data_IF_132490614308
#
_entry.id   IF_132490614308
#
_cell.length_a   1.000
_cell.length_b   1.000
_cell.length_c   1.000
_cell.angle_alpha   90.00
_cell.angle_beta   90.00
_cell.angle_gamma   90.00
#
_symmetry.space_group_name_H-M   'P 1'
#
loop_
_entity.id
_entity.type
_entity.pdbx_description
1 polymer ?
#
# COMPACT_ATOMS: atom_id res chain seq x y z
N UNK A 1 8.22 58.96 27.14
CA UNK A 1 9.59 58.91 26.47
C UNK A 1 9.23 58.10 25.69
N UNK A 2 8.56 58.38 24.35
CA UNK A 2 8.66 57.94 23.09
C UNK A 2 9.99 58.52 22.61
N UNK A 3 10.69 56.76 21.93
CA UNK A 3 11.75 56.39 21.20
C UNK A 3 11.83 56.27 19.68
N UNK A 4 11.97 57.27 19.00
CA UNK A 4 12.43 56.92 17.07
C UNK A 4 11.94 55.98 16.48
N UNK A 5 11.11 56.57 15.51
CA UNK A 5 11.23 56.47 14.18
C UNK A 5 12.25 56.24 13.62
N UNK A 6 12.77 54.99 13.15
CA UNK A 6 14.23 55.16 11.90
C UNK A 6 13.36 54.05 11.05
N UNK A 7 12.67 55.10 9.82
CA UNK A 7 13.01 54.11 8.02
C UNK A 7 14.01 54.32 7.83
N UNK A 8 14.36 53.02 7.29
CA UNK A 8 15.62 53.12 6.50
C UNK A 8 15.26 52.53 5.01
N UNK A 9 15.08 52.86 3.93
CA UNK A 9 15.28 53.35 2.94
C UNK A 9 15.53 51.32 1.92
N UNK A 10 14.69 51.78 1.40
CA UNK A 10 14.50 50.17 -0.05
C UNK A 10 16.12 50.62 -0.84
N UNK A 11 16.48 49.07 -0.95
CA UNK A 11 17.89 48.99 -1.93
C UNK A 11 16.82 47.96 -2.56
N UNK A 12 17.14 48.44 -3.90
CA UNK A 12 16.57 47.57 -5.33
C UNK A 12 18.04 46.69 -5.30
N UNK A 13 17.78 45.19 -5.32
CA UNK A 13 18.99 44.33 -5.67
C UNK A 13 18.59 44.01 -7.31
N UNK A 14 19.43 44.38 -8.08
CA UNK A 14 18.41 44.25 -9.72
C UNK A 14 18.79 42.26 -9.69
N UNK A 15 17.70 42.56 -11.00
CA UNK A 15 18.07 40.92 -11.23
C UNK A 15 19.48 40.29 -11.98
N UNK A 16 20.12 39.89 -12.21
CA UNK A 16 21.01 39.54 -13.21
C UNK A 16 20.33 38.11 -13.96
N UNK A 17 19.90 38.52 -15.45
CA UNK A 17 19.12 37.91 -15.99
C UNK A 17 20.54 36.96 -16.38
N UNK A 18 21.12 35.49 -16.36
CA UNK A 18 21.16 34.22 -16.79
C UNK A 18 20.99 34.31 -18.11
N UNK A 19 21.52 34.82 -18.97
CA UNK A 19 21.16 34.40 -20.64
C UNK A 19 21.62 33.02 -20.78
N UNK A 20 20.79 31.27 -21.14
CA UNK A 20 20.41 30.34 -21.53
C UNK A 20 20.80 30.23 -22.81
N UNK A 21 22.35 30.35 -23.56
CA UNK A 21 22.02 29.77 -24.61
C UNK A 21 21.15 28.96 -25.58
N UNK A 22 20.90 28.81 -26.92
CA UNK A 22 19.52 28.00 -27.37
C UNK A 22 20.54 26.05 -27.57
N UNK A 23 20.00 25.43 -26.94
CA UNK A 23 20.29 23.75 -27.32
C UNK A 23 20.21 23.57 -28.57
N UNK A 24 21.06 22.15 -29.01
CA UNK A 24 21.37 22.22 -30.23
C UNK A 24 20.06 21.31 -30.42
N UNK A 25 19.37 21.21 -31.64
CA UNK A 25 18.72 20.50 -32.63
C UNK A 25 19.17 18.97 -33.10
N UNK A 26 18.42 18.12 -31.88
CA UNK A 26 18.78 16.86 -31.86
C UNK A 26 17.56 16.37 -32.91
N UNK A 27 18.08 15.77 -34.00
CA UNK A 27 17.57 15.29 -35.16
C UNK A 27 16.83 13.82 -35.06
N UNK A 28 15.22 13.79 -34.94
CA UNK A 28 13.98 12.89 -34.54
C UNK A 28 15.00 11.52 -35.90
N UNK A 29 14.91 10.69 -35.03
CA UNK A 29 15.21 9.29 -36.67
C UNK A 29 13.72 9.17 -36.62
N UNK A 30 13.39 9.23 -37.97
CA UNK A 30 11.88 9.06 -39.29
C UNK A 30 11.74 7.25 -38.97
N UNK A 31 10.27 6.84 -38.90
CA UNK A 31 9.73 5.65 -38.85
C UNK A 31 9.98 4.52 -40.05
N UNK A 32 10.29 3.53 -39.68
CA UNK A 32 9.59 2.29 -39.85
C UNK A 32 10.35 1.05 -39.66
N UNK A 33 9.40 -0.49 -38.92
CA UNK A 33 8.49 -0.97 -39.33
C UNK A 33 7.69 -1.79 -38.34
N UNK A 34 6.34 -1.81 -38.15
CA UNK A 34 5.25 -2.77 -38.26
C UNK A 34 5.01 -3.60 -37.16
N UNK A 35 3.91 -4.20 -36.77
CA UNK A 35 3.49 -4.30 -35.32
C UNK A 35 3.89 -5.76 -35.20
N UNK A 36 4.04 -6.26 -33.41
CA UNK A 36 4.18 -7.75 -33.77
C UNK A 36 2.97 -7.90 -32.66
N UNK A 37 1.94 -8.70 -32.94
CA UNK A 37 0.64 -8.97 -32.39
C UNK A 37 1.15 -9.57 -31.01
N UNK A 38 1.27 -9.34 -29.90
CA UNK A 38 1.29 -9.81 -29.04
C UNK A 38 0.42 -10.82 -28.86
N UNK A 39 0.09 -11.93 -29.00
CA UNK A 39 -0.20 -13.26 -28.66
C UNK A 39 -0.30 -12.96 -27.21
N UNK A 40 -1.62 -13.86 -26.67
CA UNK A 40 -1.38 -14.02 -24.71
C UNK A 40 -0.23 -15.10 -24.97
N UNK A 41 0.50 -15.06 -24.17
CA UNK A 41 1.36 -15.77 -23.45
C UNK A 41 0.81 -16.14 -22.33
N UNK A 42 -0.08 -16.84 -22.09
CA UNK A 42 -0.70 -17.34 -20.88
C UNK A 42 -1.05 -18.90 -21.11
N UNK A 43 -0.31 -19.43 -22.47
CA UNK A 43 -0.82 -21.31 -22.44
C UNK A 43 0.69 -21.30 -22.60
N UNK A 44 0.98 -22.41 -21.74
CA UNK A 44 2.43 -23.20 -21.02
C UNK A 44 3.35 -22.49 -20.35
N UNK A 45 3.12 -22.13 -19.05
CA UNK A 45 3.93 -22.27 -18.04
C UNK A 45 3.98 -23.51 -17.53
N UNK A 46 5.41 -24.53 -17.37
CA UNK A 46 5.59 -25.56 -17.20
C UNK A 46 5.17 -25.67 -15.07
N UNK A 47 4.40 -27.05 -14.83
CA UNK A 47 3.54 -27.24 -13.27
C UNK A 47 4.69 -27.19 -12.24
N UNK A 48 6.02 -26.53 -12.92
CA UNK A 48 7.53 -26.71 -11.73
C UNK A 48 7.75 -25.60 -10.62
N UNK A 49 6.98 -24.97 -10.45
CA UNK A 49 6.84 -23.87 -9.27
C UNK A 49 6.92 -24.52 -7.84
N UNK A 50 7.32 -26.02 -7.63
CA UNK A 50 7.19 -27.06 -7.14
C UNK A 50 7.52 -26.26 -5.09
N UNK A 51 6.89 -25.80 -4.53
CA UNK A 51 6.46 -25.79 -3.59
C UNK A 51 5.08 -25.70 -2.66
N UNK A 52 4.62 -27.17 -2.78
CA UNK A 52 3.44 -27.58 -2.17
C UNK A 52 2.30 -26.22 -2.37
N UNK A 53 1.18 -27.19 -3.44
CA UNK A 53 0.12 -26.42 -3.63
C UNK A 53 -0.43 -26.40 -2.57
N UNK A 54 -1.54 -26.05 -1.63
CA UNK A 54 -2.40 -25.77 -0.70
C UNK A 54 -3.77 -26.94 -1.02
N UNK A 55 -3.81 -27.42 -0.16
CA UNK A 55 -5.00 -28.64 -0.48
C UNK A 55 -6.09 -27.81 -0.91
N UNK A 56 -7.80 -28.35 -1.52
CA UNK A 56 -8.49 -27.37 -1.32
C UNK A 56 -9.72 -26.95 -0.37
N UNK A 57 -8.75 -27.69 0.62
CA UNK A 57 -9.60 -27.06 2.09
C UNK A 57 -8.93 -26.22 2.93
N UNK A 58 -7.69 -26.28 2.52
CA UNK A 58 -6.39 -25.30 3.19
C UNK A 58 -6.52 -23.97 2.22
N UNK A 59 -7.09 -24.24 0.96
CA UNK A 59 -7.51 -22.84 0.00
C UNK A 59 -8.54 -22.25 1.15
N UNK A 60 -9.47 -23.09 1.14
CA UNK A 60 -11.07 -22.44 1.28
C UNK A 60 -11.22 -21.72 2.73
N UNK A 61 -9.93 -21.99 3.89
CA UNK A 61 -9.97 -21.93 4.97
C UNK A 61 -8.89 -20.21 4.77
N UNK A 62 -8.03 -20.24 4.01
CA UNK A 62 -6.74 -19.11 3.81
C UNK A 62 -8.18 -18.15 3.05
N UNK A 63 -8.50 -18.63 1.93
CA UNK A 63 -9.79 -17.44 1.41
C UNK A 63 -10.89 -16.97 2.35
N UNK A 64 -11.29 -17.96 3.35
CA UNK A 64 -12.13 -17.30 4.21
C UNK A 64 -11.68 -16.09 5.54
N UNK A 65 -10.34 -16.48 5.45
CA UNK A 65 -9.77 -15.36 5.93
C UNK A 65 -9.24 -13.94 5.82
N UNK A 66 -8.62 -14.49 4.45
CA UNK A 66 -7.91 -12.92 4.05
C UNK A 66 -8.93 -11.98 3.63
N UNK A 67 -10.29 -12.19 3.26
CA UNK A 67 -11.29 -11.55 2.54
C UNK A 67 -11.15 -10.00 3.54
N UNK A 68 -11.25 -8.79 2.66
CA UNK A 68 -11.46 -7.31 3.52
C UNK A 68 -13.76 -7.41 3.43
N UNK A 69 -14.04 -7.44 4.91
CA UNK A 69 -15.65 -6.87 4.91
C UNK A 69 -15.99 -5.69 5.48
N UNK A 70 -16.52 -4.80 4.07
CA UNK A 70 -16.76 -3.28 4.82
C UNK A 70 -17.58 -3.10 5.39
N UNK A 71 -18.75 -3.69 5.03
CA UNK A 71 -20.09 -3.44 5.83
C UNK A 71 -19.51 -4.09 7.58
N UNK A 72 -18.96 -5.04 7.92
CA UNK A 72 -18.81 -5.83 8.81
C UNK A 72 -17.70 -4.72 9.60
N UNK A 73 -16.68 -4.05 8.76
CA UNK A 73 -15.77 -3.23 9.38
C UNK A 73 -15.92 -2.29 10.01
N UNK A 74 -17.33 -1.38 9.06
CA UNK A 74 -17.69 0.16 9.61
C UNK A 74 -19.21 -0.11 10.75
N UNK A 75 -19.36 -2.01 10.78
CA UNK A 75 -20.25 -1.69 12.03
C UNK A 75 -19.20 -2.17 13.49
N UNK A 76 -18.01 -2.81 13.29
CA UNK A 76 -17.30 -2.62 14.30
C UNK A 76 -16.46 -1.59 14.83
N UNK A 77 -16.26 -0.90 13.63
CA UNK A 77 -15.66 0.48 14.06
C UNK A 77 -16.19 1.48 13.78
N UNK A 78 -16.92 2.37 14.90
CA UNK A 78 -18.11 2.99 14.46
C UNK A 78 -17.48 4.80 14.12
N UNK A 79 -16.10 4.90 15.13
CA UNK A 79 -14.77 5.80 14.13
C UNK A 79 -14.86 6.02 13.54
N UNK A 80 -14.61 4.87 12.28
CA UNK A 80 -14.07 4.93 10.54
C UNK A 80 -15.46 5.26 10.23
N UNK A 81 -16.47 4.51 10.38
CA UNK A 81 -18.16 4.93 9.91
C UNK A 81 -18.73 6.11 10.36
N UNK A 82 -18.47 7.08 11.08
CA UNK A 82 -18.22 8.40 11.95
C UNK A 82 -17.60 9.28 11.12
N UNK A 83 -16.57 9.29 10.70
CA UNK A 83 -15.21 9.61 9.62
C UNK A 83 -15.82 9.71 8.27
N UNK A 84 -16.73 9.02 7.93
CA UNK A 84 -17.19 8.80 6.77
C UNK A 84 -16.30 8.75 5.97
N UNK A 85 -15.26 7.93 6.07
CA UNK A 85 -14.14 7.18 5.53
C UNK A 85 -14.31 6.03 4.37
N UNK A 86 -14.01 5.80 2.88
CA UNK A 86 -14.05 4.57 2.65
C UNK A 86 -13.43 3.55 3.94
N UNK A 87 -14.07 2.38 4.30
CA UNK A 87 -13.41 1.44 5.09
C UNK A 87 -12.17 0.62 5.00
N UNK A 88 -12.36 0.96 3.04
CA UNK A 88 -10.73 -0.55 2.61
C UNK A 88 -9.41 0.68 3.30
N UNK A 89 -10.01 2.20 2.32
CA UNK A 89 -8.61 2.87 2.53
C UNK A 89 -8.37 3.40 3.87
N UNK A 90 -9.12 3.32 4.73
CA UNK A 90 -8.92 3.25 6.15
C UNK A 90 -8.14 2.15 6.90
N UNK A 91 -8.55 0.78 6.45
CA UNK A 91 -7.80 0.15 6.53
C UNK A 91 -6.31 -0.71 6.23
N UNK A 92 -6.09 -0.27 4.68
CA UNK A 92 -4.70 0.33 4.07
C UNK A 92 -3.82 0.72 4.78
N UNK A 93 -4.27 2.12 5.16
CA UNK A 93 -3.67 3.34 5.20
C UNK A 93 -3.26 3.06 6.83
N UNK A 94 -4.18 2.69 7.65
CA UNK A 94 -4.21 2.92 9.13
C UNK A 94 -4.13 1.52 9.85
N UNK A 95 -5.55 0.86 9.45
CA UNK A 95 -6.46 0.03 10.35
C UNK A 95 -5.87 -1.33 10.51
N UNK A 96 -5.10 -1.66 9.69
CA UNK A 96 -4.02 -3.17 9.54
C UNK A 96 -2.90 -2.53 10.82
N UNK A 97 -2.24 -1.90 11.02
CA UNK A 97 -1.57 -1.06 11.79
C UNK A 97 -1.43 -1.01 13.35
N UNK A 98 -2.85 -0.60 13.37
CA UNK A 98 -3.56 -0.20 14.55
C UNK A 98 -4.04 -1.60 15.08
N UNK A 99 -4.12 -2.82 14.19
CA UNK A 99 -3.93 -3.86 14.93
C UNK A 99 -5.27 -4.29 14.85
N UNK A 100 -6.38 -3.83 13.91
CA UNK A 100 -7.66 -3.60 13.64
C UNK A 100 -7.61 -4.99 12.81
N UNK A 101 -9.10 -5.56 12.66
CA UNK A 101 -9.37 -6.91 12.09
C UNK A 101 -10.54 -6.27 10.65
N UNK A 102 -9.63 -7.18 10.10
CA UNK A 102 -10.52 -6.92 8.65
C UNK A 102 -11.79 -7.75 8.07
N UNK A 103 -12.16 -8.44 9.11
CA UNK A 103 -13.44 -9.22 8.94
C UNK A 103 -13.63 -10.11 10.33
N UNK A 104 -14.80 -10.46 10.03
CA UNK A 104 -15.49 -11.42 11.49
C UNK A 104 -14.02 -12.57 11.60
N UNK A 105 -13.69 -13.14 10.65
CA UNK A 105 -12.34 -14.55 11.04
C UNK A 105 -11.75 -14.10 11.18
N UNK A 106 -10.78 -13.23 10.79
CA UNK A 106 -9.58 -12.48 11.34
C UNK A 106 -9.88 -11.81 12.47
N UNK A 107 -9.14 -11.91 13.72
CA UNK A 107 -9.26 -11.49 14.92
C UNK A 107 -7.72 -11.21 14.97
N UNK A 108 -7.04 -9.98 15.02
CA UNK A 108 -5.68 -9.50 14.78
C UNK A 108 -5.41 -9.48 16.24
N UNK A 109 -6.04 -9.46 17.39
CA UNK A 109 -5.74 -9.39 18.72
C UNK A 109 -5.34 -11.22 19.46
N UNK A 110 -6.10 -11.77 18.58
CA UNK A 110 -5.76 -13.28 18.59
C UNK A 110 -4.54 -13.76 17.98
N UNK A 111 -4.63 -14.15 16.66
CA UNK A 111 -3.65 -13.69 16.06
C UNK A 111 -2.31 -13.13 16.45
N UNK A 112 -2.29 -12.07 17.13
CA UNK A 112 -1.12 -11.66 18.19
C UNK A 112 -0.39 -12.39 19.06
N UNK A 113 -1.53 -12.50 19.76
CA UNK A 113 -1.44 -13.46 21.22
C UNK A 113 -1.16 -14.98 20.83
N UNK A 114 -0.92 -15.28 19.79
CA UNK A 114 -0.66 -16.85 19.39
C UNK A 114 0.62 -16.65 18.83
N UNK A 115 0.81 -15.43 17.95
CA UNK A 115 2.04 -14.97 17.20
C UNK A 115 2.59 -13.99 17.82
N UNK A 116 3.48 -13.84 19.00
CA UNK A 116 3.80 -13.05 19.45
C UNK A 116 4.69 -12.17 19.29
N UNK A 117 5.74 -12.55 17.95
CA UNK A 117 6.93 -12.32 17.28
C UNK A 117 6.47 -11.14 15.78
N UNK A 118 5.08 -11.14 15.57
CA UNK A 118 4.69 -10.47 14.50
C UNK A 118 4.41 -8.92 15.43
N UNK A 119 4.17 -8.98 16.55
CA UNK A 119 3.91 -7.66 17.30
C UNK A 119 4.94 -6.28 16.82
N UNK A 120 5.76 -6.73 16.64
CA UNK A 120 6.59 -5.81 15.90
C UNK A 120 6.76 -5.12 14.16
N UNK A 121 5.60 -6.26 13.43
CA UNK A 121 5.54 -6.15 12.14
C UNK A 121 4.73 -4.81 11.76
N UNK A 122 5.73 -3.97 10.91
CA UNK A 122 5.34 -2.77 10.79
C UNK A 122 4.01 -2.66 10.24
N UNK A 123 3.50 -3.54 8.95
CA UNK A 123 2.32 -3.74 8.46
C UNK A 123 1.22 -3.82 8.83
N UNK A 124 1.88 -4.59 10.15
CA UNK A 124 0.17 -5.46 10.96
C UNK A 124 0.20 -6.75 11.20
N UNK A 125 -0.44 -7.34 11.60
CA UNK A 125 -0.97 -8.71 11.83
C UNK A 125 -1.72 -9.23 11.02
N UNK A 126 -2.63 -8.64 10.57
CA UNK A 126 -3.27 -9.02 8.97
C UNK A 126 -2.18 -9.20 8.03
N UNK A 127 -1.53 -8.49 7.63
CA UNK A 127 -0.50 -8.34 6.44
C UNK A 127 0.20 -9.55 6.86
N UNK A 128 0.38 -9.84 8.03
CA UNK A 128 1.83 -10.68 8.05
C UNK A 128 1.45 -11.92 8.09
N UNK A 129 -0.31 -12.56 8.09
CA UNK A 129 -0.72 -13.64 7.89
C UNK A 129 -0.53 -14.08 6.55
N UNK A 130 -1.16 -12.80 5.55
CA UNK A 130 -1.10 -12.71 4.09
C UNK A 130 0.42 -13.24 3.56
N UNK A 131 0.63 -12.45 4.09
CA UNK A 131 2.59 -12.40 3.05
C UNK A 131 2.86 -13.69 4.04
N UNK A 132 2.96 -14.48 5.03
CA UNK A 132 3.74 -15.05 5.42
C UNK A 132 3.09 -16.44 6.53
N UNK A 133 2.18 -15.75 7.04
CA UNK A 133 1.55 -16.49 8.38
C UNK A 133 0.80 -17.78 8.05
N UNK A 134 0.05 -17.45 6.89
CA UNK A 134 -0.47 -18.83 6.00
C UNK A 134 1.10 -20.19 5.63
N UNK A 135 1.81 -19.86 5.09
CA UNK A 135 2.88 -20.50 4.51
C UNK A 135 3.86 -21.23 5.78
N UNK A 136 3.96 -20.21 6.77
CA UNK A 136 4.33 -20.91 8.15
C UNK A 136 3.53 -21.22 9.19
N UNK A 137 2.10 -21.73 8.48
CA UNK A 137 1.05 -22.24 9.03
C UNK A 137 0.60 -21.96 10.33
N UNK A 138 0.86 -20.09 10.48
CA UNK A 138 0.85 -19.64 11.99
C UNK A 138 -0.93 -19.83 12.77
N UNK A 139 -1.14 -20.33 13.66
CA UNK A 139 -2.13 -20.39 14.24
C UNK A 139 -2.92 -19.10 13.86
N UNK A 140 -4.20 -19.21 13.71
CA UNK A 140 -5.30 -17.40 14.35
C UNK A 140 -5.62 -17.32 15.39
N UNK A 141 -5.33 -18.49 16.41
CA UNK A 141 -5.31 -18.42 17.77
C UNK A 141 -5.32 -19.17 18.92
#
# INVERSE_FOLDING_TARGET
MVKDLKVARRSRVSKKAVAFAPEPSVEAPKAEERPQEIAPVIASLPDEINGAQPSMQENQEFQSAIYFDGGWYLDMYPDVRAAGIDPLEHFLNHGSQEGRSPNALFDSQAYLRANPDVADFERGPFIHYICFGFQEKRPLR
#
